data_IF_280954593064
#
_entry.id   IF_280954593064
#
_cell.length_a   1.000
_cell.length_b   1.000
_cell.length_c   1.000
_cell.angle_alpha   90.00
_cell.angle_beta   90.00
_cell.angle_gamma   90.00
#
_symmetry.space_group_name_H-M   'P 1'
#
loop_
_entity.id
_entity.type
_entity.pdbx_description
1 polymer ?
#
# COMPACT_ATOMS: atom_id res chain seq x y z
N UNK A 1 14.89 -7.92 5.48
CA UNK A 1 13.10 -7.85 5.84
C UNK A 1 12.57 -6.67 5.24
N UNK A 2 12.01 -6.68 4.13
CA UNK A 2 11.03 -5.58 3.65
C UNK A 2 9.67 -5.33 4.47
N UNK A 3 8.67 -3.99 5.28
CA UNK A 3 7.75 -3.55 5.06
C UNK A 3 6.78 -4.19 4.35
N UNK A 4 5.63 -4.55 4.82
CA UNK A 4 4.40 -5.13 3.87
C UNK A 4 3.74 -4.12 3.04
N UNK A 5 3.02 -4.52 1.99
CA UNK A 5 2.64 -3.54 1.19
C UNK A 5 1.31 -4.51 0.31
N UNK A 6 0.31 -3.50 0.83
CA UNK A 6 -0.67 -3.92 0.04
C UNK A 6 -1.71 -3.13 -0.89
N UNK A 7 -2.56 -3.32 -1.32
CA UNK A 7 -3.61 -2.70 -2.16
C UNK A 7 -4.94 -3.00 -1.48
N UNK A 8 -5.38 -1.54 -1.43
CA UNK A 8 -6.50 -1.21 -0.66
C UNK A 8 -7.58 -0.58 -1.84
N UNK A 9 -8.61 -1.17 -2.06
CA UNK A 9 -9.55 -1.26 -3.27
C UNK A 9 -8.93 -1.07 -4.31
N UNK A 10 -9.74 -0.11 -5.56
CA UNK A 10 -8.59 -0.27 -6.73
C UNK A 10 -8.20 0.84 -7.01
N UNK A 11 -7.73 1.97 -6.03
CA UNK A 11 -6.86 2.94 -6.94
C UNK A 11 -5.69 3.36 -5.32
N UNK A 12 -5.37 2.74 -4.68
CA UNK A 12 -4.76 3.15 -3.23
C UNK A 12 -4.07 1.60 -2.89
N UNK A 13 -2.97 1.78 -2.15
CA UNK A 13 -1.96 0.70 -1.99
C UNK A 13 -1.02 1.35 -0.44
N UNK A 14 -1.39 0.77 0.68
CA UNK A 14 -0.24 0.83 1.67
C UNK A 14 0.70 0.16 1.74
N UNK A 15 1.85 0.92 2.54
CA UNK A 15 2.96 0.27 3.11
C UNK A 15 2.74 0.55 4.32
N UNK A 16 3.23 -0.81 4.89
CA UNK A 16 2.63 -1.22 7.02
C UNK A 16 1.36 -1.84 7.08
N UNK A 17 1.71 -2.77 8.23
CA UNK A 17 0.49 -2.84 8.71
C UNK A 17 -0.27 -2.11 9.65
N UNK A 18 -1.63 -2.44 10.16
CA UNK A 18 -2.48 -1.56 11.06
C UNK A 18 -1.69 -1.60 12.61
N UNK A 19 -1.36 -2.59 12.75
CA UNK A 19 -0.38 -3.18 14.07
C UNK A 19 1.47 -2.73 14.07
N UNK A 20 1.46 -1.75 12.96
CA UNK A 20 3.10 -2.03 13.31
C UNK A 20 3.47 -0.87 14.39
N UNK A 21 4.20 -1.40 15.17
CA UNK A 21 5.34 -0.51 15.87
C UNK A 21 5.55 0.45 15.58
N UNK A 22 5.59 1.69 15.93
CA UNK A 22 6.15 3.11 15.63
C UNK A 22 7.77 3.29 15.50
N UNK A 23 8.52 2.13 15.80
CA UNK A 23 9.78 1.96 15.58
C UNK A 23 9.83 1.67 14.08
N UNK A 24 9.16 0.72 13.43
CA UNK A 24 9.03 0.41 12.22
C UNK A 24 8.38 1.87 10.85
N UNK A 25 8.09 2.85 11.40
CA UNK A 25 7.41 3.78 10.55
C UNK A 25 8.74 4.80 10.28
N UNK A 26 9.45 4.48 11.10
CA UNK A 26 11.43 5.28 10.28
C UNK A 26 11.66 4.38 9.20
N UNK A 27 11.32 3.29 9.18
CA UNK A 27 11.69 2.52 8.44
C UNK A 27 10.91 2.35 7.02
N UNK A 28 9.63 2.48 7.26
CA UNK A 28 8.80 2.87 5.67
C UNK A 28 9.05 4.36 5.69
N UNK A 29 9.18 5.11 6.38
CA UNK A 29 9.86 6.83 5.72
C UNK A 29 11.13 6.91 5.11
N UNK A 30 12.30 6.14 5.64
CA UNK A 30 13.28 6.01 4.37
C UNK A 30 12.73 5.10 3.43
N UNK A 31 12.26 4.24 3.31
CA UNK A 31 12.26 3.46 2.11
C UNK A 31 10.87 4.56 1.30
N UNK A 32 9.73 5.69 1.46
CA UNK A 32 9.66 6.47 0.76
C UNK A 32 10.36 7.58 0.38
N UNK A 33 11.55 8.10 1.50
CA UNK A 33 11.97 9.30 1.07
C UNK A 33 13.46 8.87 -0.25
N UNK A 34 13.92 7.21 -0.06
CA UNK A 34 14.69 6.49 -1.21
C UNK A 34 14.38 6.57 -2.45
N UNK A 35 13.44 6.19 -2.37
CA UNK A 35 12.61 6.20 -3.78
C UNK A 35 11.60 7.06 -4.64
N UNK A 36 11.25 8.13 -3.50
CA UNK A 36 10.70 9.22 -4.21
C UNK A 36 9.05 9.26 -4.67
N UNK A 37 8.41 9.80 -4.67
CA UNK A 37 7.27 10.22 -5.34
C UNK A 37 6.58 8.38 -6.01
N UNK A 38 5.47 8.31 -5.91
CA UNK A 38 5.09 7.44 -6.64
C UNK A 38 3.71 7.70 -7.27
N UNK A 39 3.12 8.52 -7.31
CA UNK A 39 2.03 8.91 -7.54
C UNK A 39 1.31 8.14 -9.03
N UNK A 40 2.33 8.68 -10.03
CA UNK A 40 2.55 8.08 -11.37
C UNK A 40 2.58 6.63 -11.66
N UNK A 41 2.77 5.81 -10.34
CA UNK A 41 2.83 4.42 -10.74
C UNK A 41 1.51 3.94 -10.05
N UNK A 42 0.71 4.14 -9.03
CA UNK A 42 -0.34 3.97 -7.76
C UNK A 42 -0.85 2.57 -8.78
N UNK A 43 -1.35 2.85 -10.08
CA UNK A 43 -2.16 1.48 -10.44
C UNK A 43 -1.90 0.90 -11.17
N UNK A 44 0.02 1.01 -11.78
CA UNK A 44 0.47 -0.20 -11.67
C UNK A 44 1.01 -0.82 -10.72
N UNK A 45 1.37 -0.79 -9.41
CA UNK A 45 1.54 -0.98 -8.06
C UNK A 45 0.52 -1.54 -7.52
N UNK A 46 -1.21 -1.26 -7.78
CA UNK A 46 -2.09 -2.06 -7.52
C UNK A 46 -2.05 -3.21 -8.24
N UNK A 47 -1.69 -2.87 -9.71
CA UNK A 47 -2.44 -4.08 -10.74
C UNK A 47 -1.43 -5.49 -10.60
N UNK A 48 -0.11 -4.81 -9.77
CA UNK A 48 0.85 -5.64 -9.62
C UNK A 48 0.66 -6.97 -7.89
N UNK A 49 0.03 -5.71 -7.27
CA UNK A 49 -0.08 -6.52 -5.69
C UNK A 49 -1.27 -7.11 -5.74
N UNK A 50 -2.27 -7.03 -6.87
CA UNK A 50 -3.36 -7.86 -6.95
C UNK A 50 -3.22 -8.75 -7.72
N UNK A 51 -2.37 -9.02 -8.73
CA UNK A 51 -1.79 -9.89 -9.56
C UNK A 51 -0.81 -10.83 -8.62
N UNK A 52 -0.11 -10.79 -7.70
CA UNK A 52 0.12 -11.35 -6.42
C UNK A 52 -0.49 -11.45 -5.11
N UNK A 53 -1.76 -11.52 -5.43
CA UNK A 53 -2.74 -11.93 -4.50
C UNK A 53 -2.41 -10.19 -3.21
N UNK A 54 -2.19 -9.98 -3.00
CA UNK A 54 -2.17 -8.95 -1.85
C UNK A 54 -2.85 -8.05 -2.05
N UNK A 55 -4.14 -7.90 -1.46
CA UNK A 55 -5.33 -7.26 -2.08
C UNK A 55 -6.27 -6.92 -1.23
N UNK A 56 -6.90 -6.10 -0.44
CA UNK A 56 -8.31 -5.53 0.58
C UNK A 56 -9.39 -5.18 -0.43
N UNK A 57 -10.19 -6.00 -1.04
CA UNK A 57 -11.70 -5.70 -1.40
C UNK A 57 -12.49 -4.95 -0.58
N UNK A 58 -12.25 -3.35 -0.91
CA UNK A 58 -13.24 -2.71 0.18
C UNK A 58 -14.52 -2.56 -0.87
N UNK A 59 -15.34 -3.52 -0.01
CA UNK A 59 -16.94 -3.04 -1.39
C UNK A 59 -17.11 -1.47 -0.99
N UNK A 60 -17.51 -1.09 -1.59
CA UNK A 60 -18.38 0.37 -2.32
C UNK A 60 -20.10 -0.21 -1.50
N UNK A 61 -20.15 0.21 -0.90
CA UNK A 61 -21.74 0.48 0.55
C UNK A 61 -21.69 1.57 -0.42
N UNK A 62 -22.43 2.06 -2.04
CA UNK A 62 -22.67 2.95 -2.17
C UNK A 62 -24.17 3.17 -1.44
N UNK A 63 -23.77 3.83 -0.51
CA UNK A 63 -25.16 4.40 0.03
C UNK A 63 -25.65 5.22 -0.88
N UNK A 64 -27.13 4.57 -1.22
CA UNK A 64 -27.83 5.03 -2.23
C UNK A 64 -28.76 5.87 -1.20
#
# INVERSE_FOLDING_TARGET
AGAPICAVGREVYVIGDVDLADEKADVIWEICNRYGERDHLILEIVAHLRSVGRFIDVACEALH
#
